data_IF_097773133308
#
_entry.id   IF_097773133308
#
_cell.length_a   1.000
_cell.length_b   1.000
_cell.length_c   1.000
_cell.angle_alpha   90.00
_cell.angle_beta   90.00
_cell.angle_gamma   90.00
#
_symmetry.space_group_name_H-M   'P 1'
#
loop_
_entity.id
_entity.type
_entity.pdbx_description
1 polymer ?
#
# COMPACT_ATOMS: atom_id res chain seq x y z
N UNK A 1 -44.35 -45.14 6.12
CA UNK A 1 -44.45 -44.38 6.36
C UNK A 1 -43.30 -43.01 6.25
N UNK A 2 -42.75 -42.86 4.86
CA UNK A 2 -41.34 -42.32 4.89
C UNK A 2 -41.15 -40.75 4.50
N UNK A 3 -40.52 -40.21 5.71
CA UNK A 3 -39.62 -39.42 6.08
C UNK A 3 -39.76 -37.81 5.12
N UNK A 4 -40.01 -37.02 5.57
CA UNK A 4 -39.82 -35.68 4.64
C UNK A 4 -38.97 -35.06 4.58
N UNK A 5 -37.48 -35.75 4.67
CA UNK A 5 -35.89 -34.68 4.92
C UNK A 5 -35.61 -34.83 3.23
N UNK A 6 -35.09 -33.26 3.08
CA UNK A 6 -34.22 -32.85 1.94
C UNK A 6 -34.69 -32.69 1.27
N UNK A 7 -35.45 -31.91 0.46
CA UNK A 7 -34.88 -30.76 -0.89
C UNK A 7 -33.71 -30.50 -1.23
N UNK A 8 -32.86 -30.81 -1.59
CA UNK A 8 -31.56 -29.43 -1.95
C UNK A 8 -32.01 -28.36 -1.96
N UNK A 9 -31.73 -27.08 -1.21
CA UNK A 9 -31.79 -25.63 -1.53
C UNK A 9 -31.65 -25.33 -2.78
N UNK A 10 -32.63 -24.81 -3.92
CA UNK A 10 -31.81 -24.99 -5.06
C UNK A 10 -30.88 -23.71 -5.03
N UNK A 11 -29.69 -24.00 -5.43
CA UNK A 11 -28.69 -23.08 -5.82
C UNK A 11 -28.88 -22.25 -6.83
N UNK A 12 -28.96 -20.57 -5.96
CA UNK A 12 -29.59 -19.53 -6.85
C UNK A 12 -28.61 -19.27 -8.15
N UNK A 13 -29.48 -19.21 -9.08
CA UNK A 13 -28.83 -19.48 -10.38
C UNK A 13 -27.59 -18.02 -10.55
N UNK A 14 -26.39 -18.02 -11.10
CA UNK A 14 -25.41 -17.23 -11.14
C UNK A 14 -25.79 -16.36 -11.61
N UNK A 15 -25.96 -15.07 -10.97
CA UNK A 15 -25.86 -13.94 -11.04
C UNK A 15 -25.22 -13.39 -12.54
N UNK A 16 -26.00 -13.49 -13.58
CA UNK A 16 -25.46 -13.00 -14.88
C UNK A 16 -25.28 -11.65 -15.39
N UNK A 17 -24.01 -11.22 -15.07
CA UNK A 17 -23.51 -9.94 -15.29
C UNK A 17 -23.95 -9.32 -16.76
N UNK A 18 -25.19 -9.00 -16.83
CA UNK A 18 -25.55 -8.00 -17.82
C UNK A 18 -24.17 -7.21 -18.34
N UNK A 19 -23.91 -7.72 -19.93
CA UNK A 19 -22.98 -7.15 -20.72
C UNK A 19 -22.97 -5.42 -21.10
N UNK A 20 -23.93 -4.72 -20.76
CA UNK A 20 -24.84 -3.30 -20.51
C UNK A 20 -23.94 -3.01 -19.20
N UNK A 21 -23.89 -3.11 -17.74
CA UNK A 21 -23.66 -2.88 -17.24
C UNK A 21 -21.96 -2.72 -16.71
N UNK A 22 -21.15 -3.48 -17.64
CA UNK A 22 -20.00 -3.29 -18.02
C UNK A 22 -19.49 -2.15 -18.63
N UNK A 23 -20.18 -2.17 -19.86
CA UNK A 23 -20.14 -1.00 -20.87
C UNK A 23 -20.43 0.28 -20.22
N UNK A 24 -21.57 0.29 -19.46
CA UNK A 24 -21.93 1.57 -18.99
C UNK A 24 -20.40 2.56 -17.84
N UNK A 25 -20.17 1.24 -16.97
CA UNK A 25 -18.79 1.26 -15.90
C UNK A 25 -17.61 1.54 -16.77
N UNK A 26 -17.65 1.57 -17.70
CA UNK A 26 -16.13 1.68 -18.90
C UNK A 26 -16.14 3.25 -19.72
N UNK A 27 -17.43 3.55 -19.70
CA UNK A 27 -18.01 4.75 -20.27
C UNK A 27 -18.72 5.67 -18.94
N UNK A 28 -18.15 5.42 -18.08
CA UNK A 28 -18.35 6.56 -16.61
C UNK A 28 -17.10 7.62 -16.97
N UNK A 29 -17.36 8.90 -16.67
CA UNK A 29 -16.44 9.98 -16.72
C UNK A 29 -15.27 10.07 -16.31
N UNK A 30 -15.40 9.15 -14.88
CA UNK A 30 -14.21 9.55 -14.01
C UNK A 30 -13.36 8.25 -14.54
N UNK A 31 -13.42 7.09 -15.32
CA UNK A 31 -12.80 6.13 -15.64
C UNK A 31 -12.16 6.50 -17.02
N UNK A 32 -12.78 7.46 -17.92
CA UNK A 32 -12.54 7.80 -19.34
C UNK A 32 -11.16 9.22 -18.59
N UNK A 33 -11.58 9.80 -17.47
CA UNK A 33 -10.25 11.00 -17.14
C UNK A 33 -9.29 10.12 -16.73
N UNK A 34 -9.46 8.55 -15.85
CA UNK A 34 -8.04 7.99 -15.56
C UNK A 34 -7.44 7.09 -16.69
N UNK A 35 -8.43 6.86 -17.84
CA UNK A 35 -7.56 6.12 -19.14
C UNK A 35 -6.84 7.17 -19.82
N UNK A 36 -7.92 8.68 -19.69
CA UNK A 36 -6.96 9.44 -20.61
C UNK A 36 -5.79 10.26 -20.06
N UNK A 37 -5.79 9.83 -18.91
CA UNK A 37 -4.34 10.39 -18.15
C UNK A 37 -3.39 9.52 -18.18
N UNK A 38 -3.95 8.27 -17.90
CA UNK A 38 -2.98 7.04 -18.70
C UNK A 38 -2.44 7.23 -20.13
N UNK A 39 -3.20 7.41 -20.62
CA UNK A 39 -3.12 7.33 -21.99
C UNK A 39 -1.77 9.03 -22.50
N UNK A 40 -2.02 10.29 -21.87
CA UNK A 40 -1.34 11.44 -21.89
C UNK A 40 -0.08 10.94 -21.18
N UNK A 41 0.12 10.41 -19.97
CA UNK A 41 1.49 9.71 -19.34
C UNK A 41 2.13 8.70 -20.18
N UNK A 42 1.71 7.96 -20.73
CA UNK A 42 1.82 6.33 -22.25
C UNK A 42 2.36 7.41 -22.93
N UNK A 43 2.08 8.38 -23.63
CA UNK A 43 1.92 8.99 -24.94
C UNK A 43 3.28 10.13 -24.67
N UNK A 44 3.68 10.80 -23.53
CA UNK A 44 4.68 11.41 -23.06
C UNK A 44 5.76 10.72 -23.02
N UNK A 45 5.66 9.78 -22.43
CA UNK A 45 6.85 8.96 -22.31
C UNK A 45 7.58 8.34 -23.18
N UNK A 46 6.25 7.64 -24.19
CA UNK A 46 6.74 7.04 -25.33
C UNK A 46 7.12 7.80 -26.76
N UNK A 47 7.18 9.35 -26.18
CA UNK A 47 7.72 10.25 -27.35
C UNK A 47 8.78 11.09 -26.79
N UNK A 48 8.64 11.32 -26.04
CA UNK A 48 10.14 12.70 -25.34
C UNK A 48 11.08 11.67 -24.27
N UNK A 49 10.62 10.42 -23.85
CA UNK A 49 11.35 10.02 -24.05
C UNK A 49 12.46 9.22 -24.90
N UNK A 50 13.54 9.12 -24.90
CA UNK A 50 14.46 8.23 -25.72
C UNK A 50 14.56 6.81 -25.15
N UNK A 51 13.80 6.01 -25.07
CA UNK A 51 14.30 4.82 -24.48
C UNK A 51 15.02 3.71 -26.09
N UNK A 52 16.45 3.52 -25.61
CA UNK A 52 16.92 2.48 -26.66
C UNK A 52 16.35 1.15 -25.71
N UNK A 53 15.38 0.81 -26.51
CA UNK A 53 14.67 -0.90 -26.48
C UNK A 53 15.78 -1.48 -26.30
N UNK A 54 16.89 -1.69 -26.66
CA UNK A 54 17.67 -2.55 -26.92
C UNK A 54 18.66 -2.85 -25.82
N UNK A 55 19.12 -1.50 -25.66
CA UNK A 55 19.86 -1.53 -24.46
C UNK A 55 19.07 -2.40 -23.24
N UNK A 56 18.07 -0.87 -23.25
CA UNK A 56 17.02 -2.37 -21.94
C UNK A 56 17.01 -3.62 -21.95
N UNK A 57 17.16 -4.45 -22.99
CA UNK A 57 16.36 -5.64 -23.12
C UNK A 57 17.78 -6.13 -22.76
N UNK A 58 18.84 -5.61 -23.62
CA UNK A 58 20.83 -6.14 -22.94
C UNK A 58 20.90 -5.70 -21.59
N UNK A 59 20.36 -4.88 -21.13
CA UNK A 59 20.81 -4.67 -19.73
C UNK A 59 19.60 -5.91 -18.48
N UNK A 60 18.60 -6.00 -18.73
CA UNK A 60 17.69 -7.08 -18.58
C UNK A 60 17.88 -8.44 -18.60
N UNK A 61 18.71 -8.79 -19.25
CA UNK A 61 19.60 -10.23 -20.02
C UNK A 61 20.71 -10.30 -19.16
N UNK A 62 21.11 -9.19 -18.54
CA UNK A 62 22.61 -9.32 -18.00
C UNK A 62 22.17 -9.67 -16.19
N UNK A 63 21.07 -9.39 -15.65
CA UNK A 63 20.38 -9.82 -14.60
C UNK A 63 21.29 -11.11 -14.27
N UNK A 64 21.53 -10.63 -12.74
CA UNK A 64 21.83 -11.57 -11.67
C UNK A 64 21.25 -11.96 -11.36
N UNK A 65 20.85 -13.48 -11.36
CA UNK A 65 19.33 -14.23 -10.85
C UNK A 65 19.75 -14.30 -9.82
N UNK A 66 20.83 -14.62 -9.25
CA UNK A 66 21.00 -14.56 -7.47
C UNK A 66 20.70 -13.21 -6.65
N UNK A 67 21.27 -12.39 -6.97
CA UNK A 67 21.01 -10.94 -6.55
C UNK A 67 19.23 -10.69 -6.12
N UNK A 68 18.96 -10.77 -7.41
CA UNK A 68 17.35 -10.71 -8.16
C UNK A 68 16.76 -12.17 -7.32
N UNK A 69 16.60 -12.50 -7.14
CA UNK A 69 15.93 -13.65 -6.28
C UNK A 69 16.13 -13.49 -4.89
N UNK A 70 17.41 -12.94 -4.06
CA UNK A 70 17.89 -12.20 -2.82
C UNK A 70 16.73 -11.11 -3.28
N UNK A 71 16.75 -10.08 -3.90
CA UNK A 71 15.86 -8.74 -3.50
C UNK A 71 14.10 -9.29 -3.63
N UNK A 72 13.96 -10.14 -4.45
CA UNK A 72 12.66 -11.03 -4.24
C UNK A 72 12.10 -11.39 -2.92
N UNK A 73 12.77 -12.48 -2.22
CA UNK A 73 12.99 -13.04 -0.63
C UNK A 73 12.86 -11.98 0.24
N UNK A 74 13.81 -10.42 -0.09
CA UNK A 74 13.54 -9.84 1.36
C UNK A 74 12.14 -8.99 0.93
N UNK A 75 12.16 -8.47 -0.47
CA UNK A 75 10.80 -7.70 -0.76
C UNK A 75 9.37 -8.67 0.08
N UNK A 76 9.39 -9.64 -0.09
CA UNK A 76 8.12 -10.77 0.67
C UNK A 76 8.33 -10.70 1.81
N UNK A 77 9.73 -10.93 2.40
CA UNK A 77 10.07 -11.01 3.82
C UNK A 77 9.52 -9.79 4.87
N UNK A 78 9.52 -8.85 3.60
CA UNK A 78 9.24 -7.25 4.31
C UNK A 78 7.47 -7.00 4.59
N UNK A 79 6.67 -8.21 4.31
CA UNK A 79 5.53 -8.32 4.54
C UNK A 79 4.83 -8.94 5.82
N UNK A 80 5.96 -9.81 6.15
CA UNK A 80 6.27 -11.02 7.27
C UNK A 80 6.19 -9.66 8.32
N UNK A 81 7.58 -8.99 8.41
CA UNK A 81 8.22 -7.74 9.51
C UNK A 81 6.81 -6.72 9.52
N UNK A 82 6.14 -6.03 8.68
CA UNK A 82 5.10 -5.50 8.12
C UNK A 82 4.15 -5.86 9.38
N UNK A 83 3.49 -7.34 8.95
CA UNK A 83 2.38 -7.96 9.91
C UNK A 83 2.91 -7.93 10.85
N UNK A 84 3.73 -8.82 11.63
CA UNK A 84 4.61 -8.44 13.02
C UNK A 84 4.13 -6.96 14.22
N UNK A 85 5.03 -6.07 13.26
CA UNK A 85 5.02 -4.45 13.27
C UNK A 85 3.34 -4.09 13.78
N UNK A 86 2.49 -4.42 12.93
CA UNK A 86 1.43 -4.12 13.20
C UNK A 86 0.50 -4.93 14.17
N UNK A 87 0.64 -5.98 14.37
CA UNK A 87 0.43 -6.83 15.34
C UNK A 87 0.58 -7.03 16.89
N UNK A 88 1.81 -5.86 17.04
CA UNK A 88 2.22 -5.11 18.05
C UNK A 88 1.64 -3.96 18.42
N UNK A 89 1.55 -3.36 17.28
CA UNK A 89 0.33 -2.16 17.42
C UNK A 89 -0.76 -2.38 17.67
N UNK A 90 -1.87 -3.35 17.51
CA UNK A 90 -2.49 -3.68 17.39
C UNK A 90 -2.46 -4.34 19.28
N UNK A 91 -1.58 -5.16 19.57
CA UNK A 91 -1.87 -5.72 20.85
C UNK A 91 -1.71 -5.12 22.51
N UNK A 92 -0.93 -3.09 21.95
CA UNK A 92 -0.75 -2.34 22.40
C UNK A 92 -2.66 -1.70 22.51
N UNK A 93 -3.43 -1.75 21.96
CA UNK A 93 -4.78 -1.45 22.22
C UNK A 93 -5.45 -2.03 22.98
N UNK A 94 -5.03 -3.49 23.37
CA UNK A 94 -5.62 -4.26 24.11
C UNK A 94 -6.30 -5.24 23.13
N UNK A 95 -6.18 -5.68 21.91
CA UNK A 95 -6.83 -6.22 20.48
C UNK A 95 -5.53 -7.30 20.77
N UNK A 96 -6.11 -8.58 20.71
CA UNK A 96 -4.85 -10.09 20.01
C UNK A 96 -5.81 -10.47 18.70
N UNK A 97 -5.28 -10.98 17.66
CA UNK A 97 -5.36 -11.13 16.47
C UNK A 97 -4.85 -12.44 16.13
N UNK A 98 -5.34 -13.20 15.72
CA UNK A 98 -4.33 -14.36 14.71
C UNK A 98 -3.14 -13.75 13.83
N UNK A 99 -1.68 -13.89 13.60
CA UNK A 99 -0.88 -13.30 12.50
C UNK A 99 -1.53 -14.16 11.31
N UNK A 100 -1.85 -15.08 10.98
CA UNK A 100 -2.53 -15.29 9.79
C UNK A 100 -3.51 -14.61 9.40
N UNK A 101 -4.36 -13.79 10.10
CA UNK A 101 -5.75 -13.01 9.48
C UNK A 101 -4.84 -11.87 9.21
N UNK A 102 -4.23 -11.25 9.93
CA UNK A 102 -3.27 -9.47 9.70
C UNK A 102 -2.91 -9.75 8.50
N UNK A 103 -1.82 -11.09 8.39
CA UNK A 103 -0.93 -11.15 7.23
C UNK A 103 -1.90 -10.98 5.79
N UNK A 104 -3.04 -11.77 5.93
CA UNK A 104 -4.03 -11.82 4.59
C UNK A 104 -4.44 -10.41 4.55
N UNK A 105 -4.82 -9.58 5.65
CA UNK A 105 -5.44 -8.67 5.71
C UNK A 105 -4.53 -7.85 4.95
N UNK A 106 -3.13 -7.27 5.25
CA UNK A 106 -1.62 -6.80 4.74
C UNK A 106 -1.78 -6.80 3.28
N UNK A 107 -1.42 -8.50 2.60
CA UNK A 107 -1.39 -8.52 1.59
C UNK A 107 -2.45 -8.19 0.47
N UNK A 108 -3.73 -8.07 0.49
CA UNK A 108 -5.22 -7.39 0.16
C UNK A 108 -4.71 -5.64 0.41
N UNK A 109 -4.57 -5.52 1.72
CA UNK A 109 -4.32 -4.15 1.49
C UNK A 109 -3.03 -3.46 0.51
N UNK A 110 -2.25 -4.06 0.16
CA UNK A 110 -1.07 -3.75 -0.85
C UNK A 110 -1.17 -4.27 -2.08
N UNK A 111 -2.59 -5.11 -2.33
CA UNK A 111 -2.63 -5.66 -3.71
C UNK A 111 -3.41 -4.21 -4.14
N UNK A 112 -5.21 -3.89 -3.16
CA UNK A 112 -5.56 -2.70 -3.47
C UNK A 112 -4.74 -1.05 -3.51
N UNK A 113 -3.73 -0.97 -2.84
CA UNK A 113 -2.28 0.13 -3.01
C UNK A 113 -2.17 -0.21 -4.49
N UNK A 114 -2.09 -1.42 -5.49
CA UNK A 114 -1.46 -1.61 -6.81
C UNK A 114 -2.42 -1.32 -7.59
N UNK A 115 -3.93 -1.33 -7.34
CA UNK A 115 -5.03 -0.87 -7.87
C UNK A 115 -5.75 0.00 -7.83
N UNK A 116 -5.55 0.88 -6.99
CA UNK A 116 -6.18 2.00 -6.29
C UNK A 116 -6.05 3.05 -6.71
N UNK A 117 -6.10 4.15 -6.70
CA UNK A 117 -5.57 5.48 -7.14
C UNK A 117 -5.37 5.97 -5.43
N UNK A 118 -4.22 7.06 -5.08
CA UNK A 118 -4.21 7.91 -4.00
C UNK A 118 -3.79 6.74 -2.92
N UNK A 119 -3.71 5.38 -3.00
CA UNK A 119 -3.01 4.75 -2.01
C UNK A 119 -3.91 4.16 -0.77
N UNK A 120 -5.73 4.73 -1.23
CA UNK A 120 -6.02 4.01 -0.82
C UNK A 120 -6.31 2.32 -0.08
N UNK A 121 -5.02 1.26 0.06
CA UNK A 121 -4.84 0.26 0.51
C UNK A 121 -5.33 0.95 2.11
N UNK A 122 -4.54 1.46 2.59
CA UNK A 122 -4.46 1.82 3.99
C UNK A 122 -5.98 2.02 4.42
N UNK A 123 -7.10 2.67 3.88
CA UNK A 123 -8.23 2.46 4.12
C UNK A 123 -9.04 1.32 4.19
N UNK A 124 -8.63 0.25 3.20
CA UNK A 124 -9.00 -0.97 2.35
C UNK A 124 -8.42 -1.95 4.22
N UNK A 125 -7.37 -1.79 4.30
CA UNK A 125 -6.71 -2.35 5.29
C UNK A 125 -7.91 -2.33 6.48
N UNK A 126 -7.71 -1.10 7.25
CA UNK A 126 -9.11 -0.43 8.32
C UNK A 126 -10.18 -1.18 7.90
N UNK A 127 -10.84 -1.17 6.87
CA UNK A 127 -12.15 -1.91 6.79
C UNK A 127 -12.50 -3.59 6.78
N UNK A 128 -11.05 -4.19 6.05
CA UNK A 128 -11.21 -5.60 6.51
C UNK A 128 -11.27 -6.15 8.12
N UNK A 129 -10.50 -5.33 8.65
CA UNK A 129 -9.95 -5.36 10.01
C UNK A 129 -11.04 -5.18 10.86
N UNK A 130 -12.23 -4.04 10.42
CA UNK A 130 -13.14 -4.09 11.22
C UNK A 130 -14.10 -5.38 10.99
N UNK A 131 -14.28 -5.78 9.19
CA UNK A 131 -14.79 -7.11 8.96
C UNK A 131 -14.61 -8.57 9.21
N UNK A 132 -13.36 -8.71 9.78
CA UNK A 132 -12.38 -9.84 10.10
C UNK A 132 -12.29 -10.03 11.58
N UNK A 133 -12.55 -8.74 12.07
CA UNK A 133 -11.80 -9.20 13.58
C UNK A 133 -13.25 -8.35 14.45
N UNK A 134 -12.89 -8.11 15.65
CA UNK A 134 -14.03 -7.40 16.66
C UNK A 134 -13.52 -6.23 16.70
N UNK A 135 -12.30 -5.66 16.19
CA UNK A 135 -11.54 -4.77 16.65
C UNK A 135 -12.39 -3.55 15.55
N UNK A 136 -12.47 -1.76 15.94
CA UNK A 136 -13.28 -0.92 15.61
C UNK A 136 -12.28 -0.29 14.59
N UNK A 137 -13.11 0.11 13.59
CA UNK A 137 -12.07 0.50 12.30
C UNK A 137 -11.57 1.92 12.94
N UNK A 138 -12.47 2.92 14.16
CA UNK A 138 -11.30 3.68 14.53
C UNK A 138 -9.95 3.08 14.67
N UNK A 139 -10.52 2.25 15.48
CA UNK A 139 -8.64 1.99 16.26
C UNK A 139 -7.89 1.10 15.18
N UNK A 140 -8.20 0.40 14.71
CA UNK A 140 -7.67 0.11 13.31
C UNK A 140 -6.72 1.11 12.71
N UNK A 141 -7.71 2.51 12.25
CA UNK A 141 -6.99 3.82 11.36
C UNK A 141 -6.13 4.21 12.40
N UNK A 142 -6.39 4.20 13.79
CA UNK A 142 -5.45 5.03 14.96
C UNK A 142 -4.44 4.26 14.57
N UNK A 143 -4.12 2.79 14.84
CA UNK A 143 -2.65 2.20 14.66
C UNK A 143 -2.15 2.29 13.57
N UNK A 144 -2.78 2.39 12.34
CA UNK A 144 -2.42 3.16 10.84
C UNK A 144 -1.27 4.33 10.97
N UNK A 145 -2.38 5.26 11.73
CA UNK A 145 -1.75 6.26 11.77
C UNK A 145 -0.86 6.68 12.39
N UNK A 146 -0.47 5.99 13.62
CA UNK A 146 0.85 5.69 14.44
C UNK A 146 2.04 4.87 14.04
N UNK A 147 1.80 3.81 13.05
CA UNK A 147 2.52 3.01 12.42
C UNK A 147 3.04 4.28 11.06
N UNK A 148 2.42 4.66 10.70
CA UNK A 148 2.86 6.06 9.39
C UNK A 148 3.72 7.08 10.09
N UNK A 149 2.97 7.80 11.36
CA UNK A 149 3.90 8.57 11.87
C UNK A 149 5.39 8.16 12.08
N UNK A 150 5.52 7.07 13.09
CA UNK A 150 6.55 6.39 13.55
C UNK A 150 7.42 6.36 12.08
N UNK A 151 7.09 5.45 11.31
CA UNK A 151 7.74 5.49 9.77
C UNK A 151 8.45 7.03 9.29
N UNK A 152 7.66 7.59 9.32
CA UNK A 152 7.87 8.96 9.23
C UNK A 152 9.35 9.56 10.03
N UNK A 153 8.62 9.62 11.05
CA UNK A 153 10.02 9.64 11.92
C UNK A 153 11.17 8.90 11.90
N UNK A 154 11.17 7.85 11.85
CA UNK A 154 12.55 6.91 11.02
C UNK A 154 12.67 7.41 10.20
N UNK A 155 12.01 7.81 9.15
CA UNK A 155 12.48 8.29 7.89
C UNK A 155 13.03 9.30 7.72
N UNK A 156 12.70 10.52 8.52
CA UNK A 156 13.32 12.03 8.39
C UNK A 156 14.48 11.46 9.81
N UNK A 157 14.64 10.73 10.47
CA UNK A 157 15.73 10.88 10.97
C UNK A 157 17.06 10.17 10.78
N UNK A 158 16.79 9.19 9.76
CA UNK A 158 17.59 8.80 8.98
C UNK A 158 17.87 9.77 7.88
N UNK A 159 17.33 10.85 7.26
CA UNK A 159 17.52 11.63 6.72
C UNK A 159 18.43 12.73 6.95
N UNK A 160 18.40 12.91 8.13
CA UNK A 160 19.05 13.68 9.22
C UNK A 160 20.91 13.39 8.94
N UNK A 161 20.61 12.06 9.33
CA UNK A 161 22.06 11.11 9.68
C UNK A 161 22.34 11.12 8.84
N UNK A 162 21.96 10.92 7.06
CA UNK A 162 22.58 10.95 6.26
C UNK A 162 23.17 11.97 5.50
N UNK A 163 22.55 12.72 5.95
CA UNK A 163 22.86 14.35 5.19
C UNK A 163 23.83 15.03 5.82
N UNK A 164 23.65 14.63 7.48
CA UNK A 164 25.13 14.78 8.04
C UNK A 164 26.43 14.07 7.83
N UNK A 165 26.31 12.92 7.44
CA UNK A 165 27.44 11.74 7.17
C UNK A 165 28.16 12.56 4.94
N UNK A 166 26.81 12.82 4.45
CA UNK A 166 27.47 12.71 3.25
C UNK A 166 28.04 14.15 3.00
N UNK A 167 27.51 15.10 3.45
CA UNK A 167 27.68 16.67 3.32
C UNK A 167 28.87 17.18 4.77
N UNK A 168 29.50 16.27 5.43
CA UNK A 168 29.99 16.77 6.04
C UNK A 168 29.84 17.71 7.65
N UNK A 169 28.38 17.74 7.48
CA UNK A 169 28.03 18.99 8.32
C UNK A 169 28.09 20.01 7.80
N UNK A 170 28.10 20.33 6.55
CA UNK A 170 28.11 21.42 5.16
C UNK A 170 26.63 21.00 4.47
N UNK A 171 25.57 21.43 4.93
CA UNK A 171 24.55 20.89 4.12
C UNK A 171 24.18 21.96 3.39
N UNK A 172 23.65 22.02 1.98
CA UNK A 172 24.02 23.07 0.90
C UNK A 172 22.24 23.69 1.32
N UNK A 173 22.48 25.28 1.15
CA UNK A 173 21.11 25.63 1.80
C UNK A 173 19.87 25.55 0.87
N UNK A 174 20.39 24.84 -0.55
CA UNK A 174 19.01 24.36 -1.15
C UNK A 174 17.93 23.38 -0.50
N UNK A 175 18.59 22.51 0.29
CA UNK A 175 18.43 21.33 0.90
C UNK A 175 17.81 21.95 2.48
N UNK A 176 18.12 22.56 3.13
CA UNK A 176 17.55 23.38 3.89
C UNK A 176 16.79 23.30 4.77
N UNK A 177 15.48 24.06 3.59
CA UNK A 177 13.96 24.28 3.96
C UNK A 177 13.00 22.77 3.60
N UNK A 178 13.88 22.06 3.01
CA UNK A 178 13.11 20.70 2.76
C UNK A 178 13.13 19.70 4.19
N UNK A 179 14.69 20.56 4.88
CA UNK A 179 15.11 19.62 6.82
C UNK A 179 14.01 20.43 7.11
N UNK A 180 13.57 21.69 7.57
CA UNK A 180 12.60 22.41 7.74
C UNK A 180 11.71 21.18 8.17
N UNK A 181 10.44 22.04 6.97
CA UNK A 181 9.37 21.35 6.78
C UNK A 181 9.33 19.84 6.85
N UNK A 182 9.98 18.88 6.81
CA UNK A 182 10.37 17.74 7.38
C UNK A 182 9.62 17.59 8.96
N UNK A 183 11.04 18.58 9.55
CA UNK A 183 10.88 18.56 10.78
C UNK A 183 9.70 19.17 11.58
N UNK A 184 9.04 19.74 11.01
CA UNK A 184 7.48 20.79 10.85
C UNK A 184 6.28 19.15 11.10
N UNK A 185 6.36 18.83 9.90
CA UNK A 185 5.59 17.64 9.79
C UNK A 185 5.67 16.89 11.04
N UNK A 186 6.94 16.39 11.06
CA UNK A 186 7.33 15.36 12.43
C UNK A 186 6.92 15.90 13.76
N UNK A 187 6.99 17.24 13.73
CA UNK A 187 6.50 17.62 15.31
C UNK A 187 5.22 17.70 15.09
N UNK A 188 5.04 17.99 14.30
CA UNK A 188 3.03 17.68 14.33
C UNK A 188 2.32 16.55 14.41
N UNK A 189 2.91 15.40 13.55
CA UNK A 189 2.94 14.07 14.19
C UNK A 189 2.83 13.97 15.21
N UNK A 190 3.92 13.78 16.06
CA UNK A 190 4.23 13.50 17.25
C UNK A 190 3.04 14.25 18.11
N UNK A 191 2.96 15.65 18.06
CA UNK A 191 1.86 16.29 18.41
C UNK A 191 0.43 15.69 18.64
N UNK A 192 0.01 14.97 17.47
CA UNK A 192 -1.04 14.34 16.83
C UNK A 192 -1.45 12.94 17.83
N UNK A 193 -0.24 12.44 17.89
CA UNK A 193 0.09 11.08 18.54
C UNK A 193 0.05 11.18 20.03
N UNK A 194 0.10 12.58 20.99
CA UNK A 194 0.13 12.86 22.02
C UNK A 194 -1.36 13.45 22.64
N UNK A 195 -1.96 13.47 21.58
CA UNK A 195 -3.92 14.16 22.31
C UNK A 195 -5.00 12.94 21.43
#
# INVERSE_FOLDING_TARGET
>A
MLNRKMQPAAVPPPAVVSRSALKDRLLDPRTLISFGILAVVLFVVLTHVQFDYGASLRAISQVNLSIYALAFAAFYFSFVVRTVRWEILLRNTGESNRFGELFHIVILAWFANCVLPAKMGDFYRAYLLRQQTDVSASKGLGTIFSERALDFLVLMSLLVVSGLISFRASVPERFVPAFIVGLVIAGGLIAGLLV
#
